data_IF_751986586755
#
_entry.id   IF_751986586755
#
_cell.length_a   1.000
_cell.length_b   1.000
_cell.length_c   1.000
_cell.angle_alpha   90.00
_cell.angle_beta   90.00
_cell.angle_gamma   90.00
#
_symmetry.space_group_name_H-M   'P 1'
#
loop_
_entity.id
_entity.type
_entity.pdbx_description
1 polymer ?
#
# COMPACT_ATOMS: atom_id res chain seq x y z
N UNK A 1 -2.00 -2.13 8.52
CA UNK A 1 -2.88 -1.06 8.25
C UNK A 1 -3.93 -0.17 9.10
N UNK A 2 -4.58 -1.60 9.86
CA UNK A 2 -5.73 -0.34 10.90
C UNK A 2 -5.26 0.08 12.37
N UNK A 3 -3.64 -0.70 12.41
CA UNK A 3 -3.18 -0.15 14.02
C UNK A 3 -3.39 1.77 14.09
N UNK A 4 -2.99 2.40 13.30
CA UNK A 4 -3.33 3.82 13.67
C UNK A 4 -4.50 4.55 13.70
N UNK A 5 -5.69 3.44 13.21
CA UNK A 5 -6.88 3.73 13.59
C UNK A 5 -7.18 3.44 15.25
N UNK A 6 -6.91 2.22 15.42
CA UNK A 6 -6.86 1.82 16.75
C UNK A 6 -6.30 2.92 17.73
N UNK A 7 -5.08 3.16 17.18
CA UNK A 7 -4.31 4.15 18.91
C UNK A 7 -5.13 5.53 18.16
N UNK A 8 -5.71 5.90 17.68
CA UNK A 8 -6.40 6.85 17.28
C UNK A 8 -8.17 7.23 17.97
N UNK A 9 -8.25 5.48 18.73
CA UNK A 9 -9.76 5.20 19.43
C UNK A 9 -10.65 4.66 18.56
N UNK A 10 -10.35 4.32 17.00
CA UNK A 10 -11.49 3.96 16.75
C UNK A 10 -11.76 2.31 16.97
N UNK A 11 -13.08 2.01 16.91
CA UNK A 11 -13.17 0.96 16.85
C UNK A 11 -13.67 0.02 15.41
N UNK A 12 -13.07 -1.18 15.24
CA UNK A 12 -12.53 -1.61 13.99
C UNK A 12 -14.02 -2.86 13.78
N UNK A 13 -14.84 -2.91 12.59
CA UNK A 13 -14.99 -3.73 11.80
C UNK A 13 -14.52 -4.45 10.48
N UNK A 14 -14.22 -5.50 10.28
CA UNK A 14 -13.75 -5.94 9.55
C UNK A 14 -15.06 -6.77 8.39
N UNK A 15 -14.95 -6.25 7.07
CA UNK A 15 -15.85 -7.36 6.11
C UNK A 15 -15.18 -8.49 5.25
N UNK A 16 -15.94 -9.25 5.14
CA UNK A 16 -14.96 -10.22 4.26
C UNK A 16 -14.80 -10.01 2.64
N UNK A 17 -13.74 -10.66 2.40
CA UNK A 17 -13.44 -11.16 0.90
C UNK A 17 -13.41 -12.49 -0.08
N UNK A 18 -14.35 -12.66 -0.19
CA UNK A 18 -13.79 -14.24 -1.18
C UNK A 18 -13.43 -13.27 -2.78
N UNK A 19 -12.20 -13.94 -2.54
CA UNK A 19 -10.77 -13.57 -3.79
C UNK A 19 -10.86 -14.58 -4.58
N UNK A 20 -11.78 -15.90 -4.55
CA UNK A 20 -12.19 -16.44 -6.07
C UNK A 20 -13.07 -16.37 -6.44
N UNK A 21 -14.23 -15.32 -6.03
CA UNK A 21 -15.45 -15.21 -6.74
C UNK A 21 -15.19 -13.57 -6.57
N UNK A 22 -14.31 -12.65 -6.61
CA UNK A 22 -13.81 -11.48 -6.09
C UNK A 22 -15.17 -10.59 -5.66
N UNK A 23 -15.93 -11.65 -4.70
CA UNK A 23 -17.15 -10.92 -4.02
C UNK A 23 -16.58 -10.07 -2.32
N UNK A 24 -17.79 -9.44 -2.29
CA UNK A 24 -17.20 -8.74 -1.02
C UNK A 24 -18.42 -8.66 0.00
N UNK A 25 -17.84 -9.09 1.04
CA UNK A 25 -19.58 -9.41 2.01
C UNK A 25 -19.53 -8.14 3.02
N UNK A 26 -20.17 -6.56 2.54
CA UNK A 26 -20.08 -5.65 3.20
C UNK A 26 -21.31 -5.34 3.66
N UNK A 27 -21.85 -5.27 5.00
CA UNK A 27 -22.64 -4.47 5.33
C UNK A 27 -23.24 -3.45 4.88
N UNK A 28 -23.86 -2.92 3.64
CA UNK A 28 -23.95 -2.24 3.39
C UNK A 28 -24.31 -0.69 4.37
N UNK A 29 -25.76 -1.08 5.42
CA UNK A 29 -26.25 -0.60 6.73
C UNK A 29 -25.67 0.11 7.78
N UNK A 30 -24.25 -1.36 7.32
CA UNK A 30 -23.88 -0.90 9.16
C UNK A 30 -23.25 0.45 9.26
N UNK A 31 -23.24 1.27 10.40
CA UNK A 31 -23.19 2.42 10.82
C UNK A 31 -22.12 2.85 11.06
N UNK A 32 -21.33 3.42 10.46
CA UNK A 32 -19.68 3.67 10.47
C UNK A 32 -19.37 5.07 10.03
N UNK A 33 -18.55 5.95 10.32
CA UNK A 33 -18.00 7.10 9.96
C UNK A 33 -17.22 6.84 9.57
N UNK A 34 -16.48 6.00 9.27
CA UNK A 34 -15.24 5.72 8.32
C UNK A 34 -15.52 4.35 7.86
N UNK A 35 -15.56 4.38 6.54
CA UNK A 35 -15.27 2.75 5.09
C UNK A 35 -13.72 3.07 4.75
N UNK A 36 -13.17 1.92 4.81
CA UNK A 36 -11.98 1.91 4.74
C UNK A 36 -12.26 0.80 3.04
N UNK A 37 -12.21 0.83 2.44
CA UNK A 37 -12.73 0.34 0.76
C UNK A 37 -10.48 -0.35 0.40
N UNK A 38 -10.85 -1.66 0.09
CA UNK A 38 -9.76 -2.27 -0.97
C UNK A 38 -10.06 -2.86 -1.83
N UNK A 39 -9.12 -2.26 -3.05
CA UNK A 39 -9.59 -3.42 -4.17
C UNK A 39 -8.50 -4.28 -4.26
N UNK A 40 -8.74 -5.59 -3.92
CA UNK A 40 -7.85 -7.07 -3.72
C UNK A 40 -7.53 -7.05 -4.82
N UNK A 41 -5.76 -7.25 -5.42
CA UNK A 41 -5.22 -7.82 -6.43
C UNK A 41 -5.23 -7.18 -8.07
N UNK A 42 -6.06 -6.20 -7.96
CA UNK A 42 -5.79 -5.06 -9.12
C UNK A 42 -7.08 -5.87 -9.64
N UNK A 43 -8.10 -6.79 -9.92
CA UNK A 43 -9.35 -7.01 -10.35
C UNK A 43 -10.25 -5.57 -11.02
N UNK A 44 -11.04 -6.21 -11.80
CA UNK A 44 -11.80 -4.94 -12.25
C UNK A 44 -13.14 -4.80 -11.35
N UNK A 45 -12.83 -4.00 -9.82
CA UNK A 45 -13.88 -3.74 -9.07
C UNK A 45 -14.93 -3.12 -8.68
N UNK A 46 -15.75 -3.22 -9.81
CA UNK A 46 -17.20 -2.25 -10.13
C UNK A 46 -17.59 -2.78 -8.61
N UNK A 47 -17.40 -3.98 -8.24
CA UNK A 47 -18.09 -4.15 -6.36
C UNK A 47 -17.56 -3.09 -5.37
N UNK A 48 -16.35 -2.94 -5.53
CA UNK A 48 -16.10 -1.82 -4.70
C UNK A 48 -16.59 -0.65 -4.49
N UNK A 49 -16.44 -0.03 -6.02
CA UNK A 49 -17.21 1.25 -6.53
C UNK A 49 -18.36 1.16 -5.88
N UNK A 50 -19.30 0.13 -6.22
CA UNK A 50 -20.80 0.23 -5.25
C UNK A 50 -20.41 0.38 -4.02
N UNK A 51 -19.40 -0.12 -3.25
CA UNK A 51 -20.05 -0.29 -1.73
C UNK A 51 -19.56 1.28 -1.54
N UNK A 52 -18.18 1.74 -2.10
CA UNK A 52 -17.74 3.11 -1.91
C UNK A 52 -19.04 4.23 -2.23
N UNK A 53 -19.59 4.19 -3.04
CA UNK A 53 -20.78 5.07 -3.46
C UNK A 53 -21.94 4.54 -2.84
N UNK A 54 -22.37 3.71 -2.12
CA UNK A 54 -22.91 3.61 -0.72
C UNK A 54 -22.86 4.40 0.25
N UNK A 55 -21.67 4.37 0.95
CA UNK A 55 -21.55 4.96 1.85
C UNK A 55 -21.31 6.07 1.54
N UNK A 56 -21.20 7.06 0.31
CA UNK A 56 -20.73 8.26 0.27
C UNK A 56 -22.02 9.04 0.44
N UNK A 57 -23.25 8.21 -0.40
CA UNK A 57 -24.36 8.67 -0.36
C UNK A 57 -24.98 9.10 1.63
N UNK A 58 -24.39 8.44 2.49
CA UNK A 58 -24.73 8.56 3.78
C UNK A 58 -23.29 9.36 4.51
N UNK A 59 -23.09 10.11 3.62
CA UNK A 59 -22.12 11.18 4.44
C UNK A 59 -20.93 10.16 4.95
N UNK A 60 -20.77 9.02 4.66
CA UNK A 60 -19.25 8.39 5.21
C UNK A 60 -18.10 8.79 4.69
N UNK A 61 -17.06 8.75 5.47
CA UNK A 61 -15.48 9.34 5.34
C UNK A 61 -15.38 7.86 4.01
N UNK A 62 -14.57 7.86 2.93
CA UNK A 62 -13.82 6.91 2.38
C UNK A 62 -12.68 7.22 2.19
N UNK A 63 -11.83 5.99 2.81
CA UNK A 63 -10.55 6.24 2.40
C UNK A 63 -10.59 4.62 1.50
N UNK A 64 -9.91 5.07 0.29
CA UNK A 64 -9.55 3.30 -1.09
C UNK A 64 -8.03 3.58 -0.34
N UNK A 65 -7.90 2.23 -0.79
CA UNK A 65 -6.24 1.73 -0.86
C UNK A 65 -6.40 0.93 -1.98
N UNK A 66 -5.55 1.56 -2.75
CA UNK A 66 -5.64 1.83 -4.59
C UNK A 66 -4.23 0.80 -4.47
N UNK A 67 -3.67 0.09 -3.51
CA UNK A 67 -1.95 -0.16 -3.80
C UNK A 67 -1.95 -1.64 -4.53
N UNK A 68 -3.62 -1.84 -5.42
CA UNK A 68 -3.24 -3.30 -5.91
C UNK A 68 -4.00 -2.35 -7.27
N UNK A 69 -4.22 -1.18 -7.63
CA UNK A 69 -4.97 -0.59 -8.50
C UNK A 69 -3.83 0.42 -9.09
N UNK A 70 -3.21 0.94 -8.45
CA UNK A 70 -1.69 1.70 -9.05
C UNK A 70 -1.63 2.07 -10.45
N UNK A 71 -1.71 0.66 -11.36
CA UNK A 71 -1.20 1.05 -12.81
C UNK A 71 -2.91 0.44 -13.36
N UNK A 72 -3.84 0.38 -13.13
CA UNK A 72 -4.81 0.29 -13.91
C UNK A 72 -6.01 1.69 -14.33
N UNK A 73 -5.96 1.63 -15.54
CA UNK A 73 -6.43 2.49 -16.26
C UNK A 73 -7.66 3.58 -15.18
N UNK A 74 -8.78 2.66 -14.77
CA UNK A 74 -9.19 3.47 -13.83
C UNK A 74 -8.49 2.38 -12.27
N UNK A 75 -8.16 3.41 -11.34
CA UNK A 75 -7.33 3.31 -10.49
C UNK A 75 -7.68 3.62 -9.01
N UNK A 76 -9.18 4.48 -9.09
CA UNK A 76 -9.73 4.75 -7.67
C UNK A 76 -11.05 4.92 -8.33
N UNK A 77 -12.13 5.02 -7.20
CA UNK A 77 -13.20 5.14 -7.35
C UNK A 77 -13.60 6.93 -6.78
N UNK A 78 -14.35 7.79 -8.13
CA UNK A 78 -14.43 9.13 -8.00
C UNK A 78 -14.70 9.51 -6.80
N UNK A 79 -15.82 8.69 -6.02
CA UNK A 79 -16.09 9.13 -4.71
C UNK A 79 -15.32 9.45 -3.69
N UNK A 80 -14.50 8.26 -3.65
CA UNK A 80 -13.52 8.29 -2.72
C UNK A 80 -12.88 9.62 -1.99
N UNK A 81 -13.06 9.80 -0.97
CA UNK A 81 -12.26 11.12 -0.31
C UNK A 81 -10.27 11.29 -0.11
N UNK A 82 -9.92 10.39 0.54
CA UNK A 82 -8.73 9.97 0.35
C UNK A 82 -8.50 8.54 -0.19
N UNK A 83 -7.95 8.67 -1.21
CA UNK A 83 -6.84 7.84 -1.55
C UNK A 83 -5.07 7.32 -0.91
N UNK A 84 -5.14 6.26 -0.61
CA UNK A 84 -3.56 5.60 -0.38
C UNK A 84 -3.05 4.67 -1.26
N UNK A 85 -1.83 4.46 -0.97
CA UNK A 85 -1.01 3.07 -2.11
C UNK A 85 0.38 3.09 -1.50
N UNK A 86 0.82 1.76 -0.89
CA UNK A 86 1.97 1.26 -1.23
C UNK A 86 2.79 1.01 -2.46
N UNK A 87 4.09 1.63 -2.58
CA UNK A 87 4.86 1.85 -3.28
C UNK A 87 6.02 0.63 -3.69
N UNK A 88 5.96 0.34 -2.46
CA UNK A 88 7.03 -1.39 -2.81
C UNK A 88 6.48 -2.35 -3.02
N UNK A 89 5.23 -2.41 -2.95
CA UNK A 89 4.35 -3.65 -4.28
C UNK A 89 4.81 -3.71 -6.02
N UNK A 90 4.93 -2.52 -5.92
CA UNK A 90 5.29 -2.24 -7.34
C UNK A 90 6.87 -1.74 -7.92
N UNK A 91 7.35 -1.45 -7.15
CA UNK A 91 8.89 -0.75 -7.25
C UNK A 91 9.89 -1.70 -6.19
N UNK A 92 11.00 -1.65 -6.71
CA UNK A 92 12.18 -2.32 -5.95
C UNK A 92 12.94 -0.99 -4.87
N UNK A 93 11.88 -0.45 -4.20
CA UNK A 93 12.27 0.38 -3.03
C UNK A 93 11.73 -0.30 -1.36
N UNK A 94 12.27 0.91 -0.69
CA UNK A 94 12.97 0.38 0.46
C UNK A 94 11.61 0.58 1.70
N UNK A 95 11.11 2.17 1.73
CA UNK A 95 9.74 2.90 1.79
C UNK A 95 9.10 3.15 1.04
N UNK A 96 8.03 3.74 0.96
CA UNK A 96 7.42 4.44 -0.02
C UNK A 96 6.01 4.31 0.35
N UNK A 97 5.08 5.40 0.10
CA UNK A 97 3.74 5.51 -0.12
C UNK A 97 3.10 6.37 -0.44
N UNK A 98 1.99 6.48 -1.09
CA UNK A 98 1.07 7.73 -1.49
C UNK A 98 -0.08 7.77 -0.49
N UNK A 99 0.04 8.99 -0.39
CA UNK A 99 -1.64 9.44 0.35
C UNK A 99 -2.02 10.44 -0.22
N UNK A 100 -3.32 10.70 -0.88
CA UNK A 100 -3.82 11.74 -1.64
C UNK A 100 -5.26 12.50 -0.79
N UNK A 101 -5.56 13.00 -0.35
CA UNK A 101 -6.65 14.08 -0.30
C UNK A 101 -7.40 14.82 -1.58
N UNK A 102 -8.06 14.25 -1.90
CA UNK A 102 -8.60 14.86 -2.90
C UNK A 102 -9.43 16.23 -2.76
N UNK A 103 -9.80 16.32 -2.00
CA UNK A 103 -10.38 18.20 -1.58
C UNK A 103 -9.97 19.19 -1.34
N UNK A 104 -8.17 18.69 -0.69
CA UNK A 104 -7.11 19.93 0.16
C UNK A 104 -6.07 19.14 0.10
N UNK A 105 -5.11 20.24 0.31
CA UNK A 105 -3.73 19.61 0.62
C UNK A 105 -3.56 19.21 2.38
N UNK A 106 -3.00 18.28 2.75
CA UNK A 106 -2.84 18.07 3.87
C UNK A 106 -2.59 19.43 4.44
N UNK A 107 -2.82 19.58 5.94
CA UNK A 107 -2.95 20.45 6.99
C UNK A 107 -1.08 20.22 7.78
N UNK A 108 -0.41 18.80 7.29
CA UNK A 108 0.82 18.64 7.70
C UNK A 108 1.87 18.44 6.86
N UNK A 109 3.00 19.34 6.67
CA UNK A 109 3.60 19.12 5.70
C UNK A 109 4.91 17.67 6.68
N UNK A 110 5.18 16.88 5.19
CA UNK A 110 6.12 15.78 5.79
C UNK A 110 7.66 16.18 6.07
N UNK A 111 7.87 17.26 5.58
CA UNK A 111 9.30 17.81 6.00
C UNK A 111 10.16 17.58 7.11
N UNK A 112 9.11 17.67 8.21
CA UNK A 112 9.45 17.71 9.50
C UNK A 112 9.66 16.21 10.09
N UNK A 113 9.27 14.81 8.91
CA UNK A 113 9.06 13.71 9.46
C UNK A 113 10.44 13.16 9.26
N UNK A 114 10.82 12.06 10.07
CA UNK A 114 12.51 11.06 10.12
C UNK A 114 12.20 9.98 9.40
N UNK A 115 13.55 9.76 8.80
CA UNK A 115 13.31 8.58 7.90
C UNK A 115 13.63 7.51 9.13
N UNK A 116 13.09 6.27 9.01
CA UNK A 116 13.45 5.02 9.83
C UNK A 116 14.80 4.27 9.45
N UNK A 117 15.66 4.64 9.68
CA UNK A 117 17.01 4.68 9.33
C UNK A 117 16.85 2.87 9.10
N UNK A 118 16.97 2.45 10.12
CA UNK A 118 17.24 0.96 10.83
C UNK A 118 16.73 0.12 9.82
N UNK A 119 14.62 0.22 9.21
CA UNK A 119 13.55 -0.84 8.77
C UNK A 119 14.87 -0.46 6.83
N UNK A 120 15.16 1.13 6.55
CA UNK A 120 15.77 0.53 5.83
C UNK A 120 17.21 0.11 5.08
N UNK A 121 18.05 -0.14 6.06
CA UNK A 121 19.05 -0.42 6.61
C UNK A 121 19.28 -2.29 5.95
N UNK A 122 17.91 -2.86 6.90
CA UNK A 122 17.62 -4.59 6.98
C UNK A 122 17.10 -4.41 5.80
N UNK A 123 16.42 -4.02 4.97
CA UNK A 123 15.30 -3.85 3.54
C UNK A 123 16.26 -3.76 2.87
N UNK A 124 17.34 -2.94 2.46
CA UNK A 124 18.41 -2.64 1.78
C UNK A 124 19.38 -4.22 1.28
N UNK A 125 19.91 -4.49 3.05
CA UNK A 125 20.52 -5.64 3.10
C UNK A 125 19.67 -6.89 2.61
N UNK A 126 18.54 -7.23 2.79
CA UNK A 126 17.75 -7.97 2.34
C UNK A 126 17.31 -8.16 0.74
N UNK A 127 16.70 -7.37 0.61
CA UNK A 127 16.86 -7.30 -0.95
C UNK A 127 18.39 -7.50 -2.10
N UNK A 128 19.29 -7.19 -1.57
CA UNK A 128 20.68 -7.40 -2.02
C UNK A 128 21.14 -8.76 -2.17
N UNK A 129 20.70 -9.05 -1.03
CA UNK A 129 20.88 -10.72 -0.78
C UNK A 129 20.02 -11.47 -1.26
N UNK A 130 18.73 -11.22 -1.55
CA UNK A 130 17.97 -12.07 -2.54
C UNK A 130 17.71 -11.78 -4.20
N UNK A 131 18.62 -10.74 -4.19
CA UNK A 131 19.02 -10.70 -5.43
C UNK A 131 20.01 -11.56 -5.70
N UNK A 132 21.10 -11.87 -5.06
CA UNK A 132 22.17 -12.90 -5.00
C UNK A 132 21.81 -13.74 -5.16
N UNK A 133 20.71 -14.43 -4.46
CA UNK A 133 19.85 -15.80 -4.00
C UNK A 133 18.87 -16.38 -5.52
N UNK A 134 18.43 -15.30 -6.24
CA UNK A 134 17.99 -15.19 -6.94
C UNK A 134 18.75 -15.58 -8.36
N UNK A 135 19.91 -15.02 -8.85
CA UNK A 135 20.98 -14.91 -9.45
C UNK A 135 22.19 -15.99 -9.74
N UNK A 136 21.81 -16.82 -8.23
CA UNK A 136 22.59 -18.05 -8.16
C UNK A 136 24.27 -17.72 -7.60
N UNK A 137 24.06 -16.60 -7.29
CA UNK A 137 25.40 -16.04 -6.68
C UNK A 137 26.00 -16.20 -5.44
N UNK A 138 25.13 -16.42 -4.61
CA UNK A 138 24.93 -17.09 -2.87
C UNK A 138 23.80 -17.72 -2.67
N UNK A 139 23.62 -18.97 -3.27
CA UNK A 139 22.95 -19.67 -2.50
C UNK A 139 22.54 -19.80 -1.05
N UNK A 140 23.37 -20.05 -0.06
CA UNK A 140 23.02 -19.84 1.54
C UNK A 140 22.73 -18.78 1.69
N UNK A 141 22.68 -17.86 1.10
CA UNK A 141 21.97 -16.38 2.06
C UNK A 141 20.26 -16.65 2.03
N UNK A 142 19.24 -17.34 1.89
CA UNK A 142 18.23 -17.69 1.80
C UNK A 142 17.70 -17.12 3.21
N UNK A 143 18.15 -17.83 4.40
CA UNK A 143 17.77 -17.73 5.83
C UNK A 143 18.19 -16.31 5.99
N UNK A 144 18.89 -16.00 5.90
CA UNK A 144 19.43 -14.32 6.42
C UNK A 144 18.77 -13.35 5.87
N UNK A 145 18.46 -13.32 4.30
CA UNK A 145 17.77 -12.34 4.11
C UNK A 145 16.25 -12.48 4.57
N UNK A 146 15.85 -13.40 4.48
CA UNK A 146 14.21 -13.58 5.28
C UNK A 146 14.09 -13.36 7.05
N UNK A 147 15.61 -13.62 7.45
CA UNK A 147 15.07 -12.91 8.64
C UNK A 147 15.73 -11.10 8.90
N UNK A 148 16.51 -10.99 7.55
CA UNK A 148 16.61 -9.56 7.87
C UNK A 148 15.17 -8.66 7.30
N UNK A 149 14.22 -9.22 6.52
CA UNK A 149 13.26 -9.04 5.98
C UNK A 149 11.96 -9.02 7.72
N UNK A 150 12.03 -10.08 8.27
CA UNK A 150 11.39 -10.04 9.33
C UNK A 150 11.68 -9.05 10.17
N UNK A 151 12.66 -9.03 10.09
CA UNK A 151 13.55 -7.46 11.35
C UNK A 151 12.66 -6.30 10.67
N UNK A 152 13.08 -6.11 9.49
CA UNK A 152 12.14 -4.67 9.44
C UNK A 152 10.71 -4.76 9.50
N UNK A 153 10.03 -5.92 9.23
CA UNK A 153 9.01 -5.53 9.12
C UNK A 153 8.18 -5.48 10.77
N UNK A 154 9.22 -5.61 11.87
CA UNK A 154 9.00 -5.63 13.26
C UNK A 154 8.80 -3.68 13.38
N UNK A 155 9.79 -3.54 12.78
CA UNK A 155 9.97 -2.15 12.65
C UNK A 155 9.16 -0.83 12.01
N UNK A 156 7.87 -1.49 11.38
CA UNK A 156 7.26 -1.32 10.36
C UNK A 156 6.25 -0.33 11.63
N UNK A 157 6.05 -0.92 13.22
CA UNK A 157 5.00 -0.16 13.87
C UNK A 157 5.61 0.89 14.30
N UNK A 158 6.81 1.21 14.31
CA UNK A 158 7.38 3.09 13.99
C UNK A 158 6.42 3.66 13.19
N UNK A 159 5.62 3.74 12.63
CA UNK A 159 5.24 4.42 11.76
C UNK A 159 4.82 6.21 11.84
N UNK A 160 4.89 6.23 13.39
CA UNK A 160 4.49 7.83 12.95
C UNK A 160 5.46 8.81 13.18
N UNK A 161 5.05 9.55 11.93
CA UNK A 161 5.88 10.85 11.42
C UNK A 161 7.20 10.72 11.14
N UNK A 162 7.29 9.17 10.46
CA UNK A 162 8.00 8.80 8.98
C UNK A 162 7.78 8.87 7.60
N UNK A 163 8.72 9.55 7.21
CA UNK A 163 8.48 9.52 5.46
C UNK A 163 9.46 8.81 5.04
N UNK A 164 9.01 8.54 3.61
CA UNK A 164 10.00 8.01 2.50
C UNK A 164 11.65 8.07 2.52
N UNK A 165 12.26 7.23 2.14
CA UNK A 165 14.10 7.17 2.42
C UNK A 165 14.46 7.84 1.16
N UNK A 166 15.57 9.05 0.93
CA UNK A 166 16.04 9.42 -0.28
C UNK A 166 16.18 8.78 -1.53
N UNK A 167 17.09 6.99 -1.14
CA UNK A 167 17.19 6.51 -2.13
C UNK A 167 15.98 6.13 -2.80
N UNK A 168 14.93 5.80 -1.78
CA UNK A 168 13.79 4.96 -2.21
C UNK A 168 13.44 5.97 -3.39
N UNK A 169 13.43 7.68 -3.33
CA UNK A 169 12.31 8.90 -3.36
C UNK A 169 13.44 8.75 -5.01
N UNK A 170 15.01 9.07 -5.24
CA UNK A 170 15.61 8.77 -6.63
C UNK A 170 15.63 7.74 -7.10
N UNK A 171 14.92 6.63 -6.96
CA UNK A 171 14.70 5.04 -7.75
C UNK A 171 13.16 5.46 -8.60
N UNK A 172 12.39 6.06 -7.54
CA UNK A 172 11.43 6.59 -8.29
C UNK A 172 11.00 7.50 -9.04
N UNK A 173 11.95 8.59 -9.17
CA UNK A 173 12.11 9.23 -9.97
C UNK A 173 12.95 8.88 -11.53
N UNK A 174 13.72 8.23 -11.38
CA UNK A 174 13.92 7.68 -12.38
C UNK A 174 13.00 6.48 -13.16
N UNK A 175 12.34 5.93 -12.84
CA UNK A 175 11.91 4.72 -13.11
C UNK A 175 10.60 4.84 -14.54
N UNK A 176 10.81 3.99 -15.54
CA UNK A 176 10.15 4.26 -16.24
C UNK A 176 8.54 3.27 -15.75
N UNK A 177 7.77 4.15 -15.43
CA UNK A 177 6.63 3.48 -14.96
C UNK A 177 5.73 2.28 -16.26
N UNK A 178 5.75 2.78 -17.51
CA UNK A 178 5.39 2.38 -18.38
C UNK A 178 6.13 0.85 -18.54
N UNK A 179 7.47 0.86 -18.80
CA UNK A 179 8.45 -0.25 -19.21
C UNK A 179 8.01 -1.31 -17.63
N UNK A 180 7.95 -0.93 -16.81
CA UNK A 180 7.31 -1.84 -15.28
C UNK A 180 5.82 -2.28 -15.79
N UNK A 181 5.04 -1.33 -15.87
CA UNK A 181 3.62 -1.98 -16.55
C UNK A 181 3.55 -3.29 -18.10
N UNK A 182 4.65 -2.95 -18.53
CA UNK A 182 4.76 -3.76 -19.71
C UNK A 182 5.43 -4.91 -19.34
N UNK A 183 6.22 -5.20 -18.88
CA UNK A 183 6.85 -6.33 -18.04
C UNK A 183 5.76 -6.98 -16.80
N UNK A 184 5.39 -5.98 -16.19
CA UNK A 184 4.39 -7.42 -15.55
C UNK A 184 3.21 -7.50 -16.40
N UNK A 185 2.65 -7.13 -17.51
CA UNK A 185 1.63 -7.53 -18.20
C UNK A 185 2.38 -8.76 -18.52
N UNK A 186 3.47 -8.94 -19.43
CA UNK A 186 4.12 -9.78 -20.29
C UNK A 186 4.51 -11.21 -18.91
N UNK A 187 4.87 -10.70 -17.82
CA UNK A 187 4.77 -12.02 -16.71
C UNK A 187 3.62 -12.51 -16.57
N UNK A 188 2.58 -12.33 -16.54
CA UNK A 188 1.35 -12.49 -16.00
C UNK A 188 0.61 -13.58 -17.15
N UNK A 189 1.23 -13.75 -18.30
CA UNK A 189 0.78 -14.44 -19.20
C UNK A 189 1.54 -15.91 -19.08
#
# INVERSE_FOLDING_TARGET
MVQPFIDNGYSIKYYQVDLLNNKYYIDENFNCSLFFGMSYFGYDNSNMDFYIKKFKKRNVIVIEDITHRVFCKKNHCEESDYLIASLRKWFPIYTGAIAVNKKCDFRTSIDNYTINEELVKYKKQAMQLKREYINDININCKDIFLNLFNRSNQLITDYKNKKMDEESLKILQTMDIEEIRKKRIYNSK
#
